data_IF_887645826687
#
_entry.id   IF_887645826687
#
_cell.length_a   1.000
_cell.length_b   1.000
_cell.length_c   1.000
_cell.angle_alpha   90.00
_cell.angle_beta   90.00
_cell.angle_gamma   90.00
#
_symmetry.space_group_name_H-M   'P 1'
#
loop_
_entity.id
_entity.type
_entity.pdbx_description
1 polymer ?
#
# COMPACT_ATOMS: atom_id res chain seq x y z
N UNK A 1 2.64 -5.20 -16.32
CA UNK A 1 1.85 -5.98 -15.45
C UNK A 1 0.86 -5.41 -14.29
N UNK A 2 0.64 -4.94 -13.48
CA UNK A 2 -0.40 -4.17 -13.06
C UNK A 2 -0.79 -3.15 -13.55
N UNK A 3 -0.29 -2.30 -14.63
CA UNK A 3 -0.98 -1.18 -15.44
C UNK A 3 -2.15 -2.04 -16.44
N UNK A 4 -0.92 -3.04 -16.87
CA UNK A 4 -2.13 -3.66 -17.73
C UNK A 4 -3.13 -4.96 -17.35
N UNK A 5 -2.85 -5.49 -16.02
CA UNK A 5 -4.17 -5.33 -15.26
C UNK A 5 -5.34 -5.13 -15.37
N UNK A 6 -4.77 -3.26 -14.40
CA UNK A 6 -6.36 -2.65 -14.64
C UNK A 6 -6.97 -2.25 -15.56
N UNK A 7 -6.23 -1.97 -17.07
CA UNK A 7 -7.00 -2.04 -17.88
C UNK A 7 -7.76 -2.83 -18.56
N UNK A 8 -7.32 -4.28 -18.59
CA UNK A 8 -8.19 -5.39 -18.80
C UNK A 8 -9.36 -5.85 -17.55
N UNK A 9 -9.06 -4.90 -16.47
CA UNK A 9 -10.30 -5.25 -15.21
C UNK A 9 -11.33 -4.13 -16.41
N UNK A 10 -11.01 -2.34 -16.42
CA UNK A 10 -11.72 -1.65 -16.77
C UNK A 10 -12.69 -1.72 -18.26
N UNK A 11 -12.17 -2.41 -18.75
CA UNK A 11 -12.85 -3.14 -19.87
C UNK A 11 -13.65 -4.30 -19.55
N UNK A 12 -13.92 -4.75 -18.35
CA UNK A 12 -14.81 -5.59 -17.92
C UNK A 12 -16.08 -4.95 -17.07
N UNK A 13 -15.30 -4.31 -15.86
CA UNK A 13 -15.93 -3.19 -15.17
C UNK A 13 -16.84 -2.41 -15.61
N UNK A 14 -18.11 -1.34 -15.38
CA UNK A 14 -18.89 -0.81 -14.97
C UNK A 14 -17.60 0.56 -14.54
N UNK A 15 -18.08 1.97 -15.14
CA UNK A 15 -17.12 3.00 -14.70
C UNK A 15 -17.61 2.82 -12.92
N UNK A 16 -18.33 2.68 -12.20
CA UNK A 16 -18.82 2.19 -11.27
C UNK A 16 -18.68 1.67 -10.16
N UNK A 17 -18.10 0.12 -10.72
CA UNK A 17 -17.57 -0.89 -10.16
C UNK A 17 -15.72 -0.91 -10.83
N UNK A 18 -15.50 -0.42 -11.47
CA UNK A 18 -14.14 0.40 -11.01
C UNK A 18 -13.62 1.11 -10.29
N UNK A 19 -14.39 2.39 -10.05
CA UNK A 19 -14.46 3.10 -9.42
C UNK A 19 -14.42 2.52 -7.93
N UNK A 20 -15.26 1.68 -7.32
CA UNK A 20 -14.89 0.74 -6.11
C UNK A 20 -13.98 -0.15 -6.26
N UNK A 21 -13.33 -0.84 -7.68
CA UNK A 21 -12.68 -1.61 -7.12
C UNK A 21 -11.02 -0.81 -6.72
N UNK A 22 -10.97 0.31 -7.26
CA UNK A 22 -10.01 1.29 -7.37
C UNK A 22 -9.95 1.88 -6.11
N UNK A 23 -10.94 2.12 -5.01
CA UNK A 23 -11.19 2.23 -3.90
C UNK A 23 -10.59 1.47 -2.72
N UNK A 24 -11.14 0.11 -2.96
CA UNK A 24 -10.62 -1.46 -2.29
C UNK A 24 -9.13 -1.62 -2.12
N UNK A 25 -9.26 -1.55 -3.75
CA UNK A 25 -7.49 -2.04 -4.09
C UNK A 25 -6.56 -0.61 -3.15
N UNK A 26 -7.18 0.81 -2.64
CA UNK A 26 -6.00 1.26 -2.50
C UNK A 26 -6.42 0.89 -0.35
N UNK A 27 -7.63 0.66 0.03
CA UNK A 27 -7.54 0.26 0.93
C UNK A 27 -7.15 -0.52 1.61
N UNK A 28 -6.86 -1.69 0.83
CA UNK A 28 -5.71 -3.23 0.55
C UNK A 28 -4.56 -2.69 0.72
N UNK A 29 -4.05 -1.97 -0.05
CA UNK A 29 -2.67 -1.65 0.09
C UNK A 29 -1.77 -1.14 0.84
N UNK A 30 -3.21 0.22 1.19
CA UNK A 30 -2.65 1.35 2.46
C UNK A 30 -1.70 2.16 1.62
N UNK A 31 -1.15 2.53 2.48
CA UNK A 31 0.35 3.92 2.54
C UNK A 31 1.12 3.61 1.20
N UNK A 32 1.52 2.00 1.20
CA UNK A 32 2.55 1.55 0.27
C UNK A 32 2.38 1.58 -1.44
N UNK A 33 0.79 2.44 -1.67
CA UNK A 33 0.28 2.90 -2.89
C UNK A 33 1.03 4.33 -3.18
N UNK A 34 1.49 4.94 -2.31
CA UNK A 34 2.12 6.39 -2.49
C UNK A 34 3.07 6.34 -2.93
N UNK A 35 3.94 5.09 -3.88
CA UNK A 35 5.33 4.71 -5.08
C UNK A 35 4.47 4.72 -5.82
N UNK A 36 3.10 4.16 -6.26
CA UNK A 36 2.58 4.05 -7.43
C UNK A 36 2.54 5.34 -8.12
N UNK A 37 2.97 5.92 -9.29
CA UNK A 37 2.60 7.17 -10.15
C UNK A 37 1.44 7.99 -9.85
N UNK A 38 0.53 6.82 -10.32
CA UNK A 38 -0.79 7.55 -10.36
C UNK A 38 -1.06 7.95 -9.07
N UNK A 39 -1.11 7.40 -8.00
CA UNK A 39 -1.48 7.91 -6.74
C UNK A 39 -0.49 9.28 -5.92
N UNK A 40 0.66 8.90 -6.15
CA UNK A 40 1.89 10.01 -5.81
C UNK A 40 1.06 11.23 -6.21
N UNK A 41 0.75 11.41 -7.91
CA UNK A 41 0.46 12.63 -9.00
C UNK A 41 -1.02 12.66 -8.26
N UNK A 42 -2.10 11.93 -8.13
CA UNK A 42 -3.10 12.43 -7.23
C UNK A 42 -3.23 13.12 -6.23
N UNK A 43 -1.98 12.86 -5.17
CA UNK A 43 -1.59 13.32 -4.04
C UNK A 43 -1.05 14.44 -4.28
N UNK A 44 -0.28 14.65 -5.29
CA UNK A 44 0.49 16.09 -5.28
C UNK A 44 1.71 15.99 -4.59
N UNK A 45 2.30 14.62 -4.03
CA UNK A 45 3.47 14.76 -3.42
C UNK A 45 4.86 15.10 -4.68
N UNK A 46 5.29 16.17 -3.87
CA UNK A 46 6.88 16.63 -4.27
C UNK A 46 8.00 15.46 -4.51
N UNK A 47 8.92 16.09 -5.29
CA UNK A 47 10.03 15.45 -5.55
C UNK A 47 10.57 14.70 -4.23
N UNK A 48 10.97 15.15 -3.00
CA UNK A 48 11.15 15.30 -2.02
C UNK A 48 10.68 14.30 -0.67
N UNK A 49 9.09 14.33 -1.35
CA UNK A 49 8.31 13.31 -0.64
C UNK A 49 8.46 11.94 -1.02
N UNK A 50 8.67 12.43 -2.79
CA UNK A 50 8.65 10.59 -3.43
C UNK A 50 9.98 10.14 -3.34
N UNK A 51 10.62 11.03 -2.80
CA UNK A 51 12.57 10.14 -2.51
C UNK A 51 12.07 9.20 -0.72
N UNK A 52 11.53 10.02 -0.38
CA UNK A 52 11.29 9.78 1.19
C UNK A 52 10.02 8.36 0.69
N UNK A 53 9.37 8.60 0.02
CA UNK A 53 8.19 7.43 0.60
C UNK A 53 9.39 5.62 -0.22
N UNK A 54 10.31 6.16 -1.58
CA UNK A 54 10.86 4.77 -1.93
C UNK A 54 11.82 4.71 -0.81
N UNK A 55 12.24 5.51 0.05
CA UNK A 55 13.44 5.29 0.86
C UNK A 55 12.87 4.44 2.17
N UNK A 56 11.97 4.65 2.85
CA UNK A 56 10.87 3.94 3.29
C UNK A 56 10.73 2.23 3.00
N UNK A 57 10.16 2.33 1.86
CA UNK A 57 9.76 1.37 1.04
C UNK A 57 10.49 0.35 0.54
N UNK A 58 12.04 0.42 0.26
CA UNK A 58 13.27 -0.06 0.55
C UNK A 58 14.06 -0.37 1.66
N UNK A 59 14.12 0.40 2.55
CA UNK A 59 14.20 0.09 4.21
C UNK A 59 13.00 -1.35 4.82
N UNK A 60 11.87 -1.48 4.46
CA UNK A 60 11.02 -2.31 4.39
C UNK A 60 11.55 -3.78 3.81
N UNK A 61 11.93 -3.43 2.39
CA UNK A 61 12.25 -4.50 1.30
C UNK A 61 13.51 -5.03 2.03
N UNK A 62 14.38 -4.49 2.47
CA UNK A 62 16.02 -4.68 2.83
C UNK A 62 15.42 -5.83 3.91
N UNK A 63 14.50 -5.04 4.95
CA UNK A 63 14.22 -5.70 6.47
C UNK A 63 13.65 -7.29 6.33
N UNK A 64 12.52 -7.24 5.38
CA UNK A 64 11.81 -8.43 5.03
C UNK A 64 12.97 -9.21 4.49
N UNK A 65 13.97 -8.54 3.46
CA UNK A 65 14.85 -10.21 3.06
C UNK A 65 15.42 -10.67 4.05
N UNK A 66 16.07 -10.04 5.13
CA UNK A 66 17.00 -10.13 6.44
C UNK A 66 15.87 -10.96 6.98
N UNK A 67 15.16 -11.04 7.19
CA UNK A 67 13.99 -12.06 8.18
C UNK A 67 13.62 -13.20 7.38
N UNK A 68 13.50 -13.63 6.16
CA UNK A 68 13.27 -14.39 5.28
C UNK A 68 14.82 -15.59 5.32
N UNK A 69 15.63 -14.58 4.94
CA UNK A 69 16.75 -15.13 4.85
C UNK A 69 17.88 -15.34 6.05
N UNK A 70 17.42 -15.05 7.29
CA UNK A 70 17.42 -15.47 8.52
C UNK A 70 17.32 -16.38 9.42
N UNK A 71 16.13 -17.52 8.40
CA UNK A 71 15.68 -18.17 9.07
C UNK A 71 13.88 -19.22 8.76
N UNK A 72 13.33 -18.10 7.46
CA UNK A 72 11.96 -17.94 7.55
C UNK A 72 11.62 -18.99 6.72
N UNK A 73 12.35 -20.42 6.21
CA UNK A 73 11.96 -21.44 5.64
C UNK A 73 11.46 -22.59 6.54
N UNK A 74 11.46 -22.29 7.37
CA UNK A 74 10.53 -23.75 8.65
C UNK A 74 10.51 -23.60 10.13
N UNK A 75 10.45 -22.08 10.25
CA UNK A 75 10.15 -21.12 11.62
C UNK A 75 8.57 -21.13 11.84
N UNK A 76 8.26 -20.81 12.94
CA UNK A 76 6.39 -20.61 13.43
C UNK A 76 6.17 -19.60 12.74
N UNK A 77 5.29 -19.94 11.60
CA UNK A 77 4.59 -19.17 10.42
C UNK A 77 3.44 -17.97 11.03
N UNK A 78 2.68 -18.59 12.03
CA UNK A 78 2.40 -17.59 13.46
C UNK A 78 3.08 -16.18 13.97
N UNK A 79 4.50 -16.61 14.40
CA UNK A 79 5.12 -15.40 14.72
C UNK A 79 5.79 -14.73 13.85
N UNK A 80 5.62 -15.48 12.53
CA UNK A 80 6.49 -14.74 11.03
C UNK A 80 5.33 -13.66 10.53
N UNK A 81 3.92 -14.15 10.63
CA UNK A 81 3.14 -13.26 10.06
C UNK A 81 3.04 -11.85 10.99
N UNK A 82 2.37 -11.98 12.59
CA UNK A 82 2.59 -10.93 13.24
C UNK A 82 4.05 -9.99 13.04
N UNK A 83 5.34 -10.50 12.88
CA UNK A 83 6.29 -9.63 12.75
C UNK A 83 6.23 -8.95 11.39
N UNK A 84 5.58 -9.53 10.12
CA UNK A 84 5.24 -9.17 8.85
C UNK A 84 4.33 -7.73 9.11
N UNK A 85 3.01 -8.50 10.20
CA UNK A 85 1.96 -7.22 10.30
C UNK A 85 2.54 -5.66 11.09
N UNK A 86 3.71 -6.28 12.26
CA UNK A 86 3.96 -5.12 12.85
C UNK A 86 4.78 -3.84 11.94
N UNK A 87 5.47 -4.50 10.96
CA UNK A 87 6.81 -4.32 10.16
C UNK A 87 5.97 -3.56 9.18
N UNK A 88 4.78 -3.74 8.45
CA UNK A 88 3.84 -3.21 7.77
C UNK A 88 3.10 -2.06 8.56
N UNK A 89 2.42 -2.28 9.71
CA UNK A 89 2.33 -1.04 10.61
C UNK A 89 3.34 0.09 10.76
N UNK A 90 4.22 -0.20 11.05
CA UNK A 90 5.41 0.75 11.34
C UNK A 90 5.42 1.86 9.87
N UNK A 91 5.62 0.90 8.91
CA UNK A 91 6.00 1.78 7.74
C UNK A 91 4.77 2.35 7.01
N UNK A 92 3.39 2.02 7.14
CA UNK A 92 2.45 2.90 7.21
C UNK A 92 2.36 3.71 7.73
N UNK A 93 2.78 3.91 9.17
CA UNK A 93 2.66 5.14 10.21
C UNK A 93 3.96 6.08 9.14
N UNK A 94 5.10 5.89 9.24
CA UNK A 94 5.94 6.53 8.61
C UNK A 94 5.71 6.81 7.19
N UNK A 95 4.80 6.46 6.47
CA UNK A 95 4.68 6.89 5.07
C UNK A 95 3.95 7.82 5.29
N UNK A 96 2.68 7.95 6.25
CA UNK A 96 1.36 8.63 6.10
C UNK A 96 2.00 9.99 7.19
N UNK A 97 3.29 9.80 7.48
CA UNK A 97 3.90 11.13 8.14
C UNK A 97 4.87 11.86 6.85
N UNK A 98 5.06 11.57 5.98
CA UNK A 98 5.39 12.34 5.05
C UNK A 98 4.47 13.02 3.99
N UNK A 99 3.03 12.87 4.53
CA UNK A 99 2.09 13.93 4.16
C UNK A 99 1.95 14.86 4.55
N UNK A 100 1.31 16.19 3.89
CA UNK A 100 0.94 17.20 4.54
C UNK A 100 -0.52 16.91 5.19
N UNK A 101 -1.34 17.73 6.16
CA UNK A 101 -2.35 17.63 6.26
C UNK A 101 -3.57 17.22 5.10
N UNK A 102 -3.26 18.63 4.26
CA UNK A 102 -4.21 18.65 2.82
C UNK A 102 -3.86 17.13 2.07
N UNK A 103 -2.87 16.58 1.90
CA UNK A 103 -2.73 15.46 1.41
C UNK A 103 -3.13 14.53 1.78
N UNK A 104 -3.15 14.31 3.47
CA UNK A 104 -4.19 12.82 4.21
C UNK A 104 -5.26 13.25 3.48
N UNK A 105 -5.82 14.35 3.91
CA UNK A 105 -7.44 14.42 3.36
C UNK A 105 -8.03 14.20 2.19
N UNK A 106 -6.67 14.16 0.72
CA UNK A 106 -6.86 13.56 0.02
C UNK A 106 -6.59 12.14 -0.10
N UNK A 107 -5.93 11.56 0.27
CA UNK A 107 -6.11 10.63 0.65
C UNK A 107 -7.04 9.47 1.32
N UNK A 108 -7.73 10.29 2.06
CA UNK A 108 -9.09 9.53 3.16
C UNK A 108 -10.05 9.50 1.73
N UNK A 109 -9.92 10.65 1.12
CA UNK A 109 -11.26 10.54 -0.23
C UNK A 109 -11.17 9.73 -1.21
N UNK A 110 -9.83 9.39 -1.58
CA UNK A 110 -9.49 8.41 -2.47
C UNK A 110 -9.86 7.11 -1.97
N UNK A 111 -9.62 6.68 -0.25
CA UNK A 111 -9.99 5.54 -0.24
C UNK A 111 -11.44 5.14 0.01
N UNK A 112 -12.67 6.53 -0.20
CA UNK A 112 -14.30 6.24 -0.64
C UNK A 112 -14.35 5.05 0.56
N UNK A 113 -15.74 4.64 0.76
CA UNK A 113 -16.48 3.86 1.71
C UNK A 113 -15.49 2.67 2.02
N UNK A 114 -15.36 3.09 3.55
CA UNK A 114 -14.56 1.68 4.17
C UNK A 114 -14.80 0.41 3.74
N UNK A 115 -14.21 -0.79 3.18
CA UNK A 115 -14.44 -1.84 3.36
C UNK A 115 -13.51 -2.77 4.11
N UNK A 116 -14.81 -3.86 4.38
CA UNK A 116 -14.48 -4.76 5.98
C UNK A 116 -13.81 -6.05 4.86
N UNK A 117 -12.45 -6.27 5.03
CA UNK A 117 -12.13 -7.50 4.88
C UNK A 117 -12.09 -8.79 5.47
N UNK A 118 -13.02 -9.64 4.88
CA UNK A 118 -12.99 -10.98 5.55
C UNK A 118 -11.65 -11.46 5.94
N UNK A 119 -10.70 -11.46 6.83
CA UNK A 119 -9.76 -12.42 6.54
C UNK A 119 -10.17 -14.05 6.61
N UNK A 120 -9.79 -14.56 5.56
CA UNK A 120 -9.33 -15.52 5.18
C UNK A 120 -9.14 -16.54 6.16
N UNK A 121 -9.90 -17.70 6.49
CA UNK A 121 -9.52 -18.78 7.46
C UNK A 121 -7.74 -19.18 7.35
#
# INVERSE_FOLDING_TARGET
>A
MRLEQEKKIKEILSAEQFKRYQEISLQQEGPAAFARKEVADKLGLSDSQRQKVNAILEEQRATMRDMFQGGGGGGDRQAMMETMQKLREETNAKLLAVLTAEQKKVWEGMLGKPFQFQRGG
#
